data_IF_530306613861
#
_entry.id   IF_530306613861
#
_cell.length_a   1.000
_cell.length_b   1.000
_cell.length_c   1.000
_cell.angle_alpha   90.00
_cell.angle_beta   90.00
_cell.angle_gamma   90.00
#
_symmetry.space_group_name_H-M   'P 1'
#
loop_
_entity.id
_entity.type
_entity.pdbx_description
1 polymer ?
#
# COMPACT_ATOMS: atom_id res chain seq x y z
N UNK A 1 -12.46 -30.58 -12.13
CA UNK A 1 -12.77 -29.62 -11.14
C UNK A 1 -12.05 -28.33 -11.46
N UNK A 2 -13.45 -27.02 -12.16
CA UNK A 2 -13.29 -26.05 -12.88
C UNK A 2 -12.68 -25.33 -11.56
N UNK A 3 -11.05 -24.87 -12.34
CA UNK A 3 -10.20 -23.89 -11.52
C UNK A 3 -11.30 -22.34 -11.57
N UNK A 4 -11.16 -21.77 -10.30
CA UNK A 4 -12.17 -20.63 -10.74
C UNK A 4 -11.55 -19.28 -11.01
N UNK A 5 -12.05 -18.88 -11.46
CA UNK A 5 -11.58 -17.12 -12.63
C UNK A 5 -10.20 -16.81 -11.76
N UNK A 6 -9.15 -16.75 -11.78
CA UNK A 6 -8.15 -16.14 -10.86
C UNK A 6 -8.33 -14.79 -11.52
N UNK A 7 -8.39 -13.48 -11.15
CA UNK A 7 -8.26 -12.02 -11.13
C UNK A 7 -7.11 -11.91 -11.22
N UNK A 8 -6.21 -10.67 -12.00
CA UNK A 8 -4.81 -10.20 -11.45
C UNK A 8 -5.56 -8.97 -11.25
N UNK A 9 -4.82 -8.40 -10.14
CA UNK A 9 -5.18 -7.59 -9.14
C UNK A 9 -3.83 -6.82 -9.45
N UNK A 10 -4.25 -5.17 -9.62
CA UNK A 10 -3.23 -4.04 -10.15
C UNK A 10 -3.54 -2.76 -9.00
N UNK A 11 -2.13 -2.41 -8.60
CA UNK A 11 -2.07 -1.43 -7.62
C UNK A 11 -1.84 -0.13 -8.07
N UNK A 12 -2.15 0.76 -8.58
CA UNK A 12 -1.57 2.20 -9.05
C UNK A 12 -1.45 2.85 -7.97
N UNK A 13 -0.19 4.22 -8.10
CA UNK A 13 -0.09 5.25 -6.91
C UNK A 13 -1.30 6.28 -6.64
N UNK A 14 -2.18 6.08 -7.86
CA UNK A 14 -3.34 7.11 -7.62
C UNK A 14 -4.24 7.40 -8.45
N UNK A 15 -5.97 7.72 -8.18
CA UNK A 15 -6.80 7.48 -8.96
C UNK A 15 -6.67 7.87 -10.70
N UNK A 16 -6.22 8.34 -10.92
CA UNK A 16 -5.75 8.80 -12.25
C UNK A 16 -5.23 7.79 -13.06
N UNK A 17 -3.62 7.64 -12.64
CA UNK A 17 -2.68 6.44 -12.91
C UNK A 17 -3.89 4.99 -13.44
N UNK A 18 -4.64 4.48 -12.26
CA UNK A 18 -5.32 3.63 -12.53
C UNK A 18 -7.03 3.82 -13.23
N UNK A 19 -7.47 4.14 -14.07
CA UNK A 19 -8.30 4.81 -14.59
C UNK A 19 -7.61 4.54 -15.95
N UNK A 20 -6.48 5.16 -16.72
CA UNK A 20 -5.60 5.32 -17.63
C UNK A 20 -5.40 4.06 -17.89
N UNK A 21 -4.72 2.96 -17.11
CA UNK A 21 -5.01 1.34 -17.07
C UNK A 21 -6.01 0.35 -16.81
N UNK A 22 -6.87 1.25 -16.43
CA UNK A 22 -8.11 0.43 -16.89
C UNK A 22 -8.79 0.16 -17.94
N UNK A 23 -8.83 1.69 -18.55
CA UNK A 23 -8.96 1.63 -20.07
C UNK A 23 -8.55 0.48 -21.11
N UNK A 24 -7.51 0.37 -21.01
CA UNK A 24 -6.45 -0.43 -21.69
C UNK A 24 -6.73 -1.46 -21.18
N UNK A 25 -6.78 -1.80 -20.53
CA UNK A 25 -7.09 -3.35 -20.00
C UNK A 25 -8.83 -3.87 -19.91
N UNK A 26 -9.89 -3.26 -20.15
CA UNK A 26 -11.01 -3.07 -20.35
C UNK A 26 -11.70 -3.65 -19.05
N UNK A 27 -11.13 -2.74 -18.07
CA UNK A 27 -11.76 -2.98 -16.50
C UNK A 27 -12.33 -1.83 -16.17
N UNK A 28 -14.05 -1.69 -16.76
CA UNK A 28 -14.46 -0.51 -16.93
C UNK A 28 -15.52 -0.56 -15.74
N UNK A 29 -15.92 -1.09 -14.77
CA UNK A 29 -16.98 -1.89 -14.03
C UNK A 29 -16.19 -0.73 -12.65
N UNK A 30 -17.21 0.38 -12.48
CA UNK A 30 -16.72 0.82 -11.09
C UNK A 30 -17.30 0.19 -9.46
N UNK A 31 -16.37 0.05 -9.03
CA UNK A 31 -16.44 -0.70 -7.68
C UNK A 31 -15.86 0.91 -6.53
N UNK A 32 -16.24 0.44 -5.17
CA UNK A 32 -15.35 1.30 -4.15
C UNK A 32 -14.53 1.59 -3.92
N UNK A 33 -13.14 2.45 -4.51
CA UNK A 33 -11.99 2.60 -4.14
C UNK A 33 -11.17 1.31 -5.82
N UNK A 34 -11.99 1.27 -6.38
CA UNK A 34 -11.52 0.46 -7.43
C UNK A 34 -12.44 0.43 -8.38
N UNK A 35 -11.90 -0.31 -9.89
CA UNK A 35 -12.60 -0.72 -11.13
C UNK A 35 -11.73 -2.28 -11.53
N UNK A 36 -12.71 -3.15 -12.29
CA UNK A 36 -12.70 -4.45 -12.59
C UNK A 36 -13.35 -4.73 -13.86
N UNK A 37 -12.81 -5.78 -14.56
CA UNK A 37 -13.70 -6.42 -15.56
C UNK A 37 -12.16 -7.15 -16.39
N UNK A 38 -13.14 -7.72 -17.45
CA UNK A 38 -11.90 -8.49 -18.00
C UNK A 38 -10.72 -9.53 -17.39
N UNK A 39 -11.04 -10.09 -16.28
CA UNK A 39 -10.12 -10.59 -15.45
C UNK A 39 -8.78 -9.99 -14.25
N UNK A 40 -9.59 -8.23 -14.66
CA UNK A 40 -8.18 -7.70 -13.90
C UNK A 40 -9.35 -7.00 -12.49
N UNK A 41 -8.81 -6.96 -11.35
CA UNK A 41 -9.52 -5.79 -10.58
C UNK A 41 -8.06 -4.45 -10.04
N UNK A 42 -8.64 -3.24 -10.87
CA UNK A 42 -7.84 -2.05 -10.51
C UNK A 42 -7.65 -1.05 -9.15
N UNK A 43 -7.31 -1.35 -8.19
CA UNK A 43 -7.06 0.03 -7.01
C UNK A 43 -6.38 0.68 -6.94
N UNK A 44 -5.83 1.32 -6.10
CA UNK A 44 -5.00 2.65 -6.28
C UNK A 44 -4.66 3.06 -4.65
N UNK A 45 -3.74 3.21 -4.14
CA UNK A 45 -3.09 4.28 -2.78
C UNK A 45 -3.21 5.64 -2.86
N UNK A 46 -3.41 6.26 -1.54
CA UNK A 46 -3.56 7.59 -1.64
C UNK A 46 -2.72 8.20 -0.94
N UNK A 47 -1.70 8.65 -1.11
CA UNK A 47 -0.01 8.91 -0.24
C UNK A 47 0.15 7.34 0.09
N UNK A 48 1.62 7.71 1.03
CA UNK A 48 1.89 6.29 1.67
C UNK A 48 0.77 5.92 2.84
N UNK A 49 0.73 4.48 2.20
CA UNK A 49 -0.21 3.68 2.68
C UNK A 49 0.14 3.28 4.49
N UNK A 50 1.46 3.34 4.21
CA UNK A 50 2.16 3.17 5.55
C UNK A 50 3.37 3.60 6.01
N UNK A 51 3.95 4.29 6.90
CA UNK A 51 5.24 4.32 7.27
C UNK A 51 6.18 4.23 8.00
N UNK A 52 7.26 4.38 8.09
CA UNK A 52 8.30 3.83 9.69
C UNK A 52 7.84 4.58 10.74
N UNK A 53 7.48 2.88 11.62
CA UNK A 53 7.00 4.04 13.06
C UNK A 53 8.10 4.54 13.57
N UNK A 54 7.73 5.70 14.03
CA UNK A 54 8.73 6.97 14.76
C UNK A 54 9.38 5.88 16.08
N UNK A 55 10.58 6.55 16.52
CA UNK A 55 11.47 5.94 17.67
C UNK A 55 10.97 5.56 18.64
N UNK A 56 9.67 6.25 19.21
CA UNK A 56 9.30 6.32 20.56
C UNK A 56 8.00 5.27 20.41
N UNK A 57 7.84 5.38 19.06
CA UNK A 57 6.99 3.91 18.83
C UNK A 57 7.65 2.69 18.89
N UNK A 58 8.30 2.67 18.48
CA UNK A 58 9.67 1.39 18.36
C UNK A 58 9.76 1.00 19.63
N UNK A 59 10.86 2.04 20.56
CA UNK A 59 11.62 1.32 22.05
C UNK A 59 10.89 3.17 22.91
N UNK A 60 9.62 2.69 23.48
CA UNK A 60 9.44 3.70 24.72
C UNK A 60 10.35 4.87 24.63
N UNK A 61 11.70 4.16 25.65
CA UNK A 61 12.87 5.19 25.57
C UNK A 61 13.74 6.37 24.76
N UNK A 62 13.26 6.21 23.88
CA UNK A 62 13.52 6.41 22.85
C UNK A 62 12.62 8.53 22.47
N UNK A 63 11.80 8.34 23.06
CA UNK A 63 10.79 9.49 23.16
C UNK A 63 11.49 10.43 23.54
N UNK A 64 12.52 10.82 24.56
CA UNK A 64 13.41 11.39 24.68
C UNK A 64 15.01 11.82 23.82
N UNK A 65 15.07 12.58 22.56
CA UNK A 65 16.17 11.84 22.41
C UNK A 65 17.61 12.52 22.85
N UNK A 66 18.53 11.42 22.97
CA UNK A 66 19.92 11.67 23.91
C UNK A 66 20.93 11.62 22.92
N UNK A 67 22.28 11.94 23.22
CA UNK A 67 23.45 11.68 22.48
C UNK A 67 23.68 10.09 22.90
N UNK A 68 23.73 9.96 24.33
CA UNK A 68 24.14 7.92 24.24
C UNK A 68 23.12 7.79 23.55
N UNK A 69 22.00 7.72 23.01
CA UNK A 69 20.96 6.65 22.99
C UNK A 69 20.99 6.39 21.30
N UNK A 70 22.21 7.39 20.92
CA UNK A 70 22.52 7.59 18.92
C UNK A 70 23.56 6.71 19.37
N UNK A 71 23.26 5.54 17.80
CA UNK A 71 22.20 5.87 17.06
C UNK A 71 21.36 4.83 17.02
N UNK A 72 19.85 5.45 17.07
CA UNK A 72 18.42 4.80 17.67
C UNK A 72 18.46 3.51 16.56
N UNK A 73 19.08 1.87 16.30
CA UNK A 73 19.30 1.23 15.92
C UNK A 73 18.26 -0.23 16.28
N UNK A 74 16.95 0.12 15.52
CA UNK A 74 15.96 -1.04 16.32
C UNK A 74 16.46 -2.63 15.16
N UNK A 75 16.18 -3.52 15.77
CA UNK A 75 15.83 -5.21 15.34
C UNK A 75 15.22 -5.02 14.56
N UNK A 76 13.84 -4.92 14.37
CA UNK A 76 13.07 -4.90 13.37
C UNK A 76 12.77 -3.11 13.01
N UNK A 77 11.76 -3.22 12.04
CA UNK A 77 11.39 -2.02 11.59
C UNK A 77 10.12 -2.28 11.09
N UNK A 78 9.15 -1.93 11.97
CA UNK A 78 7.52 -1.78 12.14
C UNK A 78 7.14 -0.60 11.42
N UNK A 79 6.54 -1.25 10.69
CA UNK A 79 5.42 -0.01 9.85
C UNK A 79 4.13 0.38 10.42
N UNK A 80 3.95 1.53 10.21
CA UNK A 80 2.57 2.46 11.30
C UNK A 80 1.50 2.50 9.74
#
# INVERSE_FOLDING_TARGET
MSRAPTNIAVLAEKPSVARDIARVLGASIKGDGFLHGNGYVITWAIGHLAALAQPHEINPTWKQWRRDTLPMLPSRWPLV
#
